data_IF_459242053611
#
_entry.id   IF_459242053611
#
_cell.length_a   1.000
_cell.length_b   1.000
_cell.length_c   1.000
_cell.angle_alpha   90.00
_cell.angle_beta   90.00
_cell.angle_gamma   90.00
#
_symmetry.space_group_name_H-M   'P 1'
#
loop_
_entity.id
_entity.type
_entity.pdbx_description
1 polymer ?
#
# COMPACT_ATOMS: atom_id res chain seq x y z
N UNK A 1 -20.05 1.74 -16.80
CA UNK A 1 -19.85 0.15 -16.42
C UNK A 1 -19.00 0.67 -14.93
N UNK A 2 -19.14 -0.03 -13.70
CA UNK A 2 -18.36 0.16 -12.90
C UNK A 2 -16.89 -0.23 -13.15
N UNK A 3 -15.52 -0.25 -13.24
CA UNK A 3 -14.23 -1.18 -13.60
C UNK A 3 -14.13 -1.98 -12.17
N UNK A 4 -14.19 -3.40 -11.92
CA UNK A 4 -14.55 -4.53 -11.39
C UNK A 4 -12.97 -4.39 -10.88
N UNK A 5 -12.63 -4.05 -9.28
CA UNK A 5 -11.16 -4.56 -8.56
C UNK A 5 -10.90 -5.97 -8.91
N UNK A 6 -9.68 -5.95 -9.35
CA UNK A 6 -9.68 -7.73 -9.21
C UNK A 6 -8.24 -7.87 -8.83
N UNK A 7 -7.66 -9.16 -8.32
CA UNK A 7 -6.31 -9.34 -7.76
C UNK A 7 -5.03 -8.95 -8.65
N UNK A 8 -4.48 -7.91 -8.01
CA UNK A 8 -3.08 -7.40 -9.17
C UNK A 8 -1.93 -7.16 -8.17
N UNK A 9 -0.95 -7.96 -8.62
CA UNK A 9 0.18 -8.02 -8.29
C UNK A 9 1.01 -7.64 -9.34
N UNK A 10 2.09 -6.45 -8.96
CA UNK A 10 3.25 -5.52 -9.49
C UNK A 10 4.41 -6.47 -9.25
N UNK A 11 4.90 -6.83 -10.66
CA UNK A 11 6.03 -7.74 -10.21
C UNK A 11 7.39 -6.44 -10.88
N UNK A 12 8.06 -6.11 -10.30
CA UNK A 12 8.77 -5.61 -10.61
C UNK A 12 10.71 -6.35 -11.37
N UNK A 13 11.15 -5.61 -12.03
CA UNK A 13 12.34 -6.71 -13.01
C UNK A 13 11.40 -7.92 -13.34
N UNK A 14 10.82 -7.74 -14.20
CA UNK A 14 9.71 -8.84 -14.67
C UNK A 14 9.92 -8.43 -15.86
N UNK A 15 10.50 -8.17 -16.53
CA UNK A 15 10.39 -7.71 -18.14
C UNK A 15 11.53 -8.18 -19.01
N UNK A 16 11.17 -9.38 -19.86
CA UNK A 16 11.49 -9.78 -21.38
C UNK A 16 11.70 -8.53 -21.98
N UNK A 17 13.16 -8.27 -22.26
CA UNK A 17 13.15 -7.78 -23.53
C UNK A 17 14.79 -7.54 -24.00
N UNK A 18 15.22 -7.18 -24.84
CA UNK A 18 16.82 -7.14 -25.71
C UNK A 18 17.42 -6.80 -24.64
N UNK A 19 17.40 -5.87 -23.43
CA UNK A 19 18.56 -5.82 -22.88
C UNK A 19 18.28 -5.88 -21.34
N UNK A 20 17.18 -6.69 -20.76
CA UNK A 20 16.48 -6.81 -19.32
C UNK A 20 17.14 -8.05 -18.66
N UNK A 21 16.99 -8.01 -17.51
CA UNK A 21 17.81 -8.99 -16.53
C UNK A 21 16.55 -9.84 -16.84
N UNK A 22 16.92 -11.43 -17.69
CA UNK A 22 15.64 -12.12 -17.69
C UNK A 22 15.57 -13.30 -16.38
N UNK A 23 14.42 -13.72 -15.39
CA UNK A 23 14.16 -14.37 -14.41
C UNK A 23 14.91 -13.57 -13.23
N UNK A 24 14.47 -12.02 -12.92
CA UNK A 24 14.52 -11.87 -11.21
C UNK A 24 14.18 -12.60 -10.20
N UNK A 25 14.90 -13.08 -8.97
CA UNK A 25 14.05 -14.00 -8.59
C UNK A 25 13.21 -13.02 -7.63
N UNK A 26 13.03 -12.22 -7.73
CA UNK A 26 11.85 -10.75 -7.72
C UNK A 26 10.64 -11.38 -7.92
N UNK A 27 10.95 -11.34 -9.17
CA UNK A 27 9.51 -11.70 -10.10
C UNK A 27 9.04 -13.16 -10.06
N UNK A 28 10.09 -13.94 -10.32
CA UNK A 28 9.69 -15.52 -9.93
C UNK A 28 9.29 -15.56 -8.78
N UNK A 29 9.49 -15.52 -7.79
CA UNK A 29 8.86 -15.49 -6.22
C UNK A 29 7.34 -14.90 -6.07
N UNK A 30 7.54 -14.19 -7.28
CA UNK A 30 6.01 -13.01 -6.59
C UNK A 30 5.08 -14.03 -7.66
N UNK A 31 5.40 -14.68 -8.68
CA UNK A 31 4.73 -15.34 -9.89
C UNK A 31 4.40 -16.38 -9.07
N UNK A 32 4.81 -17.17 -7.88
CA UNK A 32 4.77 -18.44 -6.94
C UNK A 32 3.82 -18.11 -6.04
N UNK A 33 3.95 -17.16 -5.43
CA UNK A 33 3.38 -16.67 -4.62
C UNK A 33 2.00 -16.38 -4.94
N UNK A 34 1.81 -15.42 -6.05
CA UNK A 34 0.49 -15.26 -6.79
C UNK A 34 -0.17 -16.78 -7.31
N UNK A 35 0.31 -17.53 -7.92
CA UNK A 35 -0.14 -18.72 -8.47
C UNK A 35 -0.46 -20.13 -7.18
N UNK A 36 0.66 -19.83 -6.18
CA UNK A 36 0.50 -20.94 -5.00
C UNK A 36 0.77 -20.69 -3.90
N UNK A 37 0.33 -18.92 -3.39
CA UNK A 37 0.18 -18.77 -2.37
C UNK A 37 -0.93 -19.14 -1.08
N UNK A 38 -1.45 -18.88 -0.12
CA UNK A 38 -2.11 -19.58 0.86
C UNK A 38 -2.69 -18.20 1.45
N UNK A 39 -2.27 -16.80 1.62
CA UNK A 39 -2.30 -16.23 1.94
C UNK A 39 -2.67 -14.38 0.96
N UNK A 40 -3.75 -13.72 1.10
CA UNK A 40 -3.68 -12.68 0.17
C UNK A 40 -3.73 -11.55 0.90
N UNK A 41 -3.41 -10.45 1.03
CA UNK A 41 -3.90 -9.60 1.25
C UNK A 41 -3.66 -8.07 0.38
N UNK A 42 -5.09 -7.78 0.53
CA UNK A 42 -5.52 -6.38 -0.71
C UNK A 42 -5.11 -5.12 0.49
N UNK A 43 -4.49 -4.14 -0.18
CA UNK A 43 -3.68 -2.70 0.45
C UNK A 43 -4.42 -1.84 0.17
N UNK A 44 -5.17 -0.94 0.70
CA UNK A 44 -5.88 0.25 0.18
C UNK A 44 -5.11 1.74 1.01
N UNK A 45 -4.79 2.63 0.28
CA UNK A 45 -4.98 3.90 1.18
C UNK A 45 -6.07 4.65 1.07
N UNK A 46 -7.02 4.81 2.53
CA UNK A 46 -7.87 5.57 2.31
C UNK A 46 -7.55 6.86 3.35
N UNK A 47 -7.59 7.53 2.13
CA UNK A 47 -7.64 9.32 2.33
C UNK A 47 -8.39 10.19 3.28
N UNK A 48 -8.56 10.57 4.32
CA UNK A 48 -9.08 11.43 4.88
C UNK A 48 -9.12 12.70 4.55
N UNK A 49 -8.06 13.13 4.45
CA UNK A 49 -7.68 14.98 4.05
C UNK A 49 -6.18 14.76 3.56
N UNK A 50 -6.47 16.11 2.64
CA UNK A 50 -5.00 16.57 2.31
C UNK A 50 -5.27 18.12 2.52
N UNK A 51 -3.84 18.87 2.79
CA UNK A 51 -3.97 19.93 2.71
C UNK A 51 -2.97 20.61 2.03
N UNK A 52 -3.41 21.82 1.53
CA UNK A 52 -2.40 22.82 1.06
C UNK A 52 -1.13 23.66 1.52
N UNK A 53 0.17 24.00 1.05
CA UNK A 53 0.49 24.76 1.44
C UNK A 53 -0.29 26.45 1.69
N UNK A 54 0.58 27.25 2.68
CA UNK A 54 -0.10 28.24 3.18
C UNK A 54 -0.63 29.20 2.17
N UNK A 55 0.36 29.27 1.43
CA UNK A 55 0.61 30.81 0.66
C UNK A 55 -0.31 29.95 -0.68
N UNK A 56 -0.93 28.99 -0.89
CA UNK A 56 -1.75 28.51 -1.86
C UNK A 56 -3.23 28.26 -1.46
N UNK A 57 -3.57 28.41 -0.23
CA UNK A 57 -5.07 28.62 0.71
C UNK A 57 -5.54 29.40 0.08
N UNK A 58 -5.37 30.61 0.06
CA UNK A 58 -5.73 31.88 -0.62
C UNK A 58 -6.65 31.32 -2.25
N UNK A 59 -6.19 31.15 -2.92
CA UNK A 59 -6.04 30.08 -4.36
C UNK A 59 -6.52 28.92 -4.45
N UNK A 60 -7.11 28.12 -3.43
CA UNK A 60 -7.13 26.64 -3.61
C UNK A 60 -8.06 26.16 -4.73
N UNK A 61 -8.77 26.83 -4.65
CA UNK A 61 -9.79 27.21 -6.16
C UNK A 61 -9.30 26.82 -7.94
N UNK A 62 -8.13 27.04 -7.64
CA UNK A 62 -7.53 27.76 -8.95
C UNK A 62 -6.20 26.45 -8.92
N UNK A 63 -6.12 25.71 -7.68
CA UNK A 63 -4.86 25.03 -7.85
C UNK A 63 -4.97 23.77 -7.88
N UNK A 64 -4.29 22.76 -8.83
CA UNK A 64 -4.48 21.54 -9.19
C UNK A 64 -3.20 20.70 -8.62
N UNK A 65 -3.02 19.47 -8.58
CA UNK A 65 -1.98 18.92 -7.93
C UNK A 65 -2.16 17.31 -8.29
N UNK A 66 -1.08 16.58 -8.89
CA UNK A 66 -1.21 15.20 -8.68
C UNK A 66 -0.58 14.50 -7.79
N UNK A 67 -1.19 13.76 -6.39
CA UNK A 67 -0.99 13.51 -5.65
C UNK A 67 -0.23 11.91 -5.92
N UNK A 68 0.84 11.37 -5.85
CA UNK A 68 1.56 10.19 -5.99
C UNK A 68 1.57 9.48 -5.13
N UNK A 69 1.31 8.04 -4.69
CA UNK A 69 1.25 6.80 -3.92
C UNK A 69 2.40 6.26 -4.17
N UNK A 70 3.51 6.05 -3.31
CA UNK A 70 4.24 4.41 -3.51
C UNK A 70 4.20 3.48 -2.40
N UNK A 71 4.25 2.43 -3.16
CA UNK A 71 4.26 1.05 -1.87
C UNK A 71 5.33 0.52 -2.68
N UNK A 72 5.93 -0.20 -1.35
CA UNK A 72 6.75 -1.26 -1.45
C UNK A 72 6.73 -2.59 -0.52
N UNK A 73 6.40 -3.98 -0.43
CA UNK A 73 6.41 -4.94 0.59
C UNK A 73 7.34 -5.50 0.11
N UNK A 74 8.06 -6.33 1.16
CA UNK A 74 9.23 -6.92 1.31
C UNK A 74 8.84 -8.42 2.62
N UNK A 75 8.72 -9.46 1.67
CA UNK A 75 8.59 -10.31 3.02
C UNK A 75 9.92 -11.01 4.12
N UNK A 76 9.26 -11.11 5.26
CA UNK A 76 10.46 -11.10 6.40
C UNK A 76 11.58 -12.31 5.83
N UNK A 77 12.64 -11.08 5.85
CA UNK A 77 14.09 -12.42 5.97
C UNK A 77 14.61 -12.27 4.58
N UNK A 78 13.58 -11.48 3.56
CA UNK A 78 13.88 -12.00 2.11
C UNK A 78 14.81 -9.91 1.90
N UNK A 79 15.61 -9.91 0.83
CA UNK A 79 16.47 -8.85 0.51
C UNK A 79 15.34 -7.99 -0.92
N UNK A 80 14.26 -8.89 -1.07
CA UNK A 80 13.70 -8.50 -2.28
C UNK A 80 11.82 -8.04 -1.98
N UNK A 81 11.76 -6.69 -3.34
CA UNK A 81 10.19 -7.01 -2.64
C UNK A 81 9.54 -7.80 -3.57
N UNK A 82 8.32 -8.26 -2.77
CA UNK A 82 6.64 -8.84 -3.42
C UNK A 82 6.43 -7.78 -3.85
N UNK A 83 6.25 -6.60 -3.81
CA UNK A 83 5.66 -5.42 -5.10
C UNK A 83 6.31 -4.03 -4.55
N UNK A 84 6.03 -3.43 -5.69
CA UNK A 84 6.93 -2.17 -5.47
C UNK A 84 6.60 -1.44 -7.04
N UNK A 85 5.63 -0.32 -6.43
CA UNK A 85 5.14 0.69 -7.21
C UNK A 85 5.62 2.35 -6.85
N UNK A 86 6.62 2.33 -7.45
CA UNK A 86 7.59 4.16 -7.02
C UNK A 86 7.19 4.76 -8.50
N UNK A 87 7.38 6.05 -8.01
CA UNK A 87 7.71 7.07 -9.21
C UNK A 87 8.38 6.96 -10.15
N UNK A 88 9.78 7.00 -9.89
CA UNK A 88 10.67 6.43 -11.06
C UNK A 88 10.61 5.46 -11.58
N UNK A 89 9.68 4.64 -11.41
CA UNK A 89 9.43 3.52 -12.37
C UNK A 89 8.25 3.71 -13.08
N UNK A 90 7.37 4.78 -12.80
CA UNK A 90 6.61 5.17 -13.80
C UNK A 90 5.18 4.42 -13.53
N UNK A 91 5.09 3.74 -12.18
CA UNK A 91 4.03 2.46 -11.51
C UNK A 91 3.23 3.49 -10.61
N UNK A 92 3.38 4.80 -9.69
CA UNK A 92 3.00 4.92 -8.34
C UNK A 92 1.42 4.68 -8.75
N UNK A 93 0.43 4.66 -7.40
CA UNK A 93 -1.11 5.45 -7.68
C UNK A 93 -0.95 6.78 -7.57
N UNK A 94 -1.95 7.29 -8.10
CA UNK A 94 -2.39 8.30 -8.50
C UNK A 94 -3.67 9.14 -8.03
N UNK A 95 -3.86 10.07 -7.43
CA UNK A 95 -5.05 10.89 -7.51
C UNK A 95 -4.62 12.17 -7.79
N UNK A 96 -5.95 13.14 -8.63
CA UNK A 96 -5.74 14.44 -8.32
C UNK A 96 -6.38 15.20 -7.17
N UNK A 97 -6.03 16.32 -6.80
CA UNK A 97 -6.29 17.17 -5.96
C UNK A 97 -7.74 16.95 -5.67
N UNK A 98 -8.52 17.71 -6.68
CA UNK A 98 -9.84 17.47 -7.00
C UNK A 98 -10.43 16.33 -6.30
N UNK A 99 -9.83 15.11 -6.90
CA UNK A 99 -10.57 13.32 -6.50
C UNK A 99 -9.83 13.25 -5.13
N UNK A 100 -9.32 13.79 -4.41
CA UNK A 100 -9.18 13.96 -2.52
C UNK A 100 -9.90 14.84 -2.00
N UNK A 101 -10.60 15.95 -3.02
CA UNK A 101 -10.76 16.73 -1.77
C UNK A 101 -12.13 17.09 -1.97
N UNK A 102 -12.94 16.50 -3.27
CA UNK A 102 -13.95 16.52 -3.94
C UNK A 102 -15.17 15.65 -2.93
N UNK A 103 -16.37 15.78 -3.39
CA UNK A 103 -17.35 15.01 -3.13
C UNK A 103 -17.55 13.07 -2.71
N UNK A 104 -16.91 12.26 -3.56
CA UNK A 104 -16.73 11.49 -3.73
C UNK A 104 -15.95 10.86 -3.26
N UNK A 105 -16.63 9.86 -1.97
CA UNK A 105 -15.69 9.20 -1.21
C UNK A 105 -15.17 8.15 -1.69
N UNK A 106 -15.47 7.80 -2.75
CA UNK A 106 -14.71 6.00 -3.41
C UNK A 106 -13.50 7.18 -4.07
N UNK A 107 -13.25 8.09 -4.73
CA UNK A 107 -12.06 8.80 -4.50
C UNK A 107 -10.99 9.30 -4.09
N UNK A 108 -11.00 8.78 -2.68
CA UNK A 108 -10.32 8.97 -1.74
C UNK A 108 -9.77 7.29 -1.63
N UNK A 109 -10.10 6.20 -1.71
CA UNK A 109 -10.02 4.84 -1.29
C UNK A 109 -8.86 4.72 -2.89
N UNK A 110 -7.74 4.33 -2.96
CA UNK A 110 -6.42 4.21 -3.69
C UNK A 110 -6.19 3.07 -3.80
N UNK A 111 -6.60 1.88 -4.29
CA UNK A 111 -5.51 0.52 -4.43
C UNK A 111 -4.34 0.73 -4.50
N UNK A 112 -3.66 0.25 -3.83
CA UNK A 112 -2.53 0.40 -3.62
C UNK A 112 -1.75 -1.25 -4.47
N UNK A 113 -2.14 -2.23 -4.15
CA UNK A 113 -1.93 -3.59 -5.03
C UNK A 113 -2.32 -4.95 -3.77
N UNK A 114 -2.42 -6.00 -4.47
CA UNK A 114 -1.90 -7.19 -3.49
C UNK A 114 -0.31 -7.65 -3.21
N UNK A 115 -0.55 -8.35 -1.81
CA UNK A 115 0.37 -8.96 -1.22
C UNK A 115 -0.42 -10.22 -1.17
N UNK A 116 0.83 -11.21 -1.83
CA UNK A 116 0.50 -12.73 -1.64
C UNK A 116 1.62 -13.60 -0.75
N UNK A 117 1.73 -14.39 0.22
CA UNK A 117 2.10 -14.99 1.01
C UNK A 117 2.02 -16.50 1.40
N UNK A 118 3.05 -17.27 0.97
CA UNK A 118 3.45 -18.96 1.31
C UNK A 118 3.56 -19.16 2.55
N UNK A 119 2.75 -20.33 3.29
CA UNK A 119 3.19 -21.13 4.25
C UNK A 119 4.37 -22.06 4.09
N UNK A 120 4.75 -22.32 2.73
CA UNK A 120 6.16 -23.07 2.18
C UNK A 120 7.37 -22.14 2.75
N UNK A 121 6.93 -21.22 2.50
CA UNK A 121 7.94 -20.07 2.44
C UNK A 121 8.51 -19.19 3.60
N UNK A 122 7.98 -19.58 4.59
CA UNK A 122 8.01 -19.31 6.18
C UNK A 122 9.82 -18.97 6.35
N UNK A 123 10.05 -18.20 7.13
CA UNK A 123 11.68 -17.90 7.88
C UNK A 123 11.28 -18.87 9.15
N UNK A 124 10.85 -18.56 9.93
CA UNK A 124 10.22 -19.81 11.46
C UNK A 124 9.48 -20.68 10.92
N UNK A 125 10.14 -22.05 11.01
CA UNK A 125 9.65 -23.37 10.41
C UNK A 125 8.49 -23.32 11.84
N UNK A 126 8.47 -23.45 13.15
CA UNK A 126 8.37 -23.38 14.17
C UNK A 126 6.58 -22.97 14.19
N UNK A 127 6.27 -21.83 13.14
CA UNK A 127 5.36 -20.86 13.70
C UNK A 127 4.46 -20.99 12.43
N UNK A 128 3.21 -20.69 12.33
CA UNK A 128 2.73 -20.73 11.12
C UNK A 128 2.53 -18.78 10.44
N UNK A 129 3.19 -18.13 10.96
CA UNK A 129 3.07 -16.65 11.30
C UNK A 129 3.91 -16.40 9.62
N UNK A 130 3.43 -15.52 8.55
CA UNK A 130 4.12 -15.37 7.43
C UNK A 130 3.91 -13.71 7.74
N UNK A 131 5.00 -13.08 7.64
CA UNK A 131 5.29 -11.46 7.92
C UNK A 131 5.83 -10.85 6.46
N UNK A 132 5.42 -9.90 6.50
CA UNK A 132 6.10 -8.40 5.86
C UNK A 132 6.10 -7.45 6.33
N UNK A 133 6.94 -6.70 5.76
CA UNK A 133 7.08 -5.41 5.95
C UNK A 133 6.64 -4.27 4.52
N UNK A 134 6.53 -2.94 4.89
CA UNK A 134 5.93 -2.32 3.96
C UNK A 134 5.94 -1.23 3.68
N UNK A 135 6.84 -0.28 2.79
CA UNK A 135 7.07 0.88 3.14
C UNK A 135 5.71 1.69 2.20
N UNK A 136 5.40 2.82 2.61
CA UNK A 136 3.87 3.40 2.37
C UNK A 136 4.81 5.28 1.87
N UNK A 137 4.40 5.54 0.95
CA UNK A 137 4.97 7.08 0.94
C UNK A 137 3.70 7.78 -0.13
N UNK A 138 3.49 9.13 0.28
CA UNK A 138 2.62 9.80 -0.23
C UNK A 138 3.32 10.81 -0.40
N UNK A 139 3.53 11.12 -2.00
CA UNK A 139 4.48 12.58 -2.32
C UNK A 139 4.36 14.24 -2.13
N UNK A 140 4.74 14.71 -2.06
CA UNK A 140 4.25 15.97 -2.63
C UNK A 140 4.18 16.35 -3.72
N UNK A 141 3.02 16.57 -4.03
CA UNK A 141 2.69 17.04 -5.92
C UNK A 141 3.32 18.14 -6.24
N UNK A 142 3.43 18.00 -7.68
CA UNK A 142 3.64 19.06 -8.05
C UNK A 142 2.47 19.97 -8.41
N UNK A 143 2.11 21.16 -7.50
CA UNK A 143 1.28 21.97 -7.56
C UNK A 143 0.98 23.03 -8.17
N UNK A 144 -0.06 23.01 -9.39
CA UNK A 144 -0.11 24.02 -10.17
C UNK A 144 -1.23 25.11 -10.13
N UNK A 145 -1.12 26.20 -10.74
CA UNK A 145 -2.11 27.27 -10.29
C UNK A 145 -2.22 28.01 -11.84
N UNK A 146 -3.68 27.26 -12.36
CA UNK A 146 -3.62 27.47 -14.29
C UNK A 146 -2.99 27.09 -14.97
N UNK A 147 -2.53 26.09 -14.47
CA UNK A 147 -1.40 25.08 -15.31
C UNK A 147 -0.29 25.44 -15.59
N UNK A 148 0.15 26.32 -14.68
CA UNK A 148 1.91 26.69 -14.31
C UNK A 148 2.22 26.11 -12.92
N UNK A 149 3.23 25.56 -12.85
CA UNK A 149 4.31 24.97 -12.33
C UNK A 149 4.27 26.20 -10.87
N UNK A 150 4.14 25.58 -9.50
CA UNK A 150 4.28 27.09 -8.00
C UNK A 150 5.93 26.60 -7.80
N UNK A 151 6.57 26.71 -8.13
CA UNK A 151 8.41 26.56 -7.74
C UNK A 151 8.34 26.55 -6.08
N UNK A 152 7.90 27.81 -5.53
CA UNK A 152 7.92 28.57 -4.38
C UNK A 152 8.17 27.44 -2.83
N UNK A 153 7.27 26.36 -2.98
CA UNK A 153 7.56 25.89 -2.16
C UNK A 153 7.95 23.88 -2.17
N UNK A 154 8.42 24.23 -3.54
CA UNK A 154 8.87 22.52 -4.31
C UNK A 154 10.14 22.30 -3.48
N UNK A 155 9.85 20.99 -3.34
CA UNK A 155 11.32 20.23 -2.94
C UNK A 155 11.45 18.92 -3.53
N UNK A 156 12.12 18.85 -4.38
CA UNK A 156 12.02 17.39 -5.51
C UNK A 156 12.89 16.26 -4.32
N UNK A 157 12.02 14.79 -4.67
CA UNK A 157 12.03 13.74 -3.34
C UNK A 157 11.23 14.05 -1.71
N UNK A 158 10.58 15.24 -1.61
CA UNK A 158 9.84 15.09 -0.76
C UNK A 158 8.69 14.32 -0.64
N UNK A 159 8.36 14.39 0.77
CA UNK A 159 6.96 13.37 1.15
C UNK A 159 6.07 14.10 2.60
N UNK A 160 4.54 14.06 1.65
CA UNK A 160 3.68 14.43 2.77
C UNK A 160 3.68 13.39 3.98
N UNK A 161 4.04 11.90 3.47
CA UNK A 161 4.08 11.62 4.91
C UNK A 161 5.28 10.06 3.77
N UNK A 162 6.02 9.36 4.87
CA UNK A 162 6.64 8.24 5.01
C UNK A 162 6.45 7.34 5.69
N UNK A 163 6.32 5.71 5.88
CA UNK A 163 6.10 4.96 7.02
C UNK A 163 6.63 3.69 6.09
N UNK A 164 7.06 3.01 7.36
CA UNK A 164 7.25 1.60 7.13
C UNK A 164 6.44 0.56 8.37
N UNK A 165 5.66 -0.03 7.74
CA UNK A 165 4.74 -0.92 8.31
C UNK A 165 5.46 -2.50 8.33
N UNK A 166 4.71 -2.85 9.23
CA UNK A 166 5.18 -4.66 9.60
C UNK A 166 4.22 -5.12 9.71
N UNK A 167 3.75 -6.07 9.22
CA UNK A 167 2.09 -6.92 8.93
C UNK A 167 2.60 -8.36 9.20
N UNK A 168 2.00 -8.96 10.30
CA UNK A 168 2.32 -10.46 10.25
C UNK A 168 1.03 -11.20 10.75
N UNK A 169 0.79 -11.75 9.73
CA UNK A 169 -0.68 -12.76 9.56
C UNK A 169 -0.33 -14.31 10.14
N UNK A 170 -1.00 -14.82 11.04
CA UNK A 170 -1.29 -15.91 11.13
C UNK A 170 -2.22 -16.78 11.45
N UNK A 171 -2.66 -17.74 10.24
CA UNK A 171 -3.22 -18.55 10.25
C UNK A 171 -3.01 -19.69 11.12
N UNK A 172 -4.68 -19.76 11.50
CA UNK A 172 -4.90 -21.11 12.19
C UNK A 172 -4.12 -22.70 11.36
N UNK A 173 -3.35 -23.31 12.97
CA UNK A 173 -2.90 -24.89 12.55
C UNK A 173 -3.99 -25.69 11.61
N UNK A 174 -3.28 -26.47 10.53
CA UNK A 174 -4.82 -26.81 9.14
C UNK A 174 -5.17 -27.74 10.11
N UNK A 175 -5.23 -27.99 11.22
CA UNK A 175 -6.40 -29.08 11.74
C UNK A 175 -7.47 -28.46 12.60
N UNK A 176 -7.10 -27.51 12.19
CA UNK A 176 -7.89 -26.10 13.01
C UNK A 176 -8.25 -24.89 12.14
N UNK A 177 -9.04 -25.41 10.87
CA UNK A 177 -9.33 -24.19 9.41
C UNK A 177 -10.50 -23.33 10.22
N UNK A 178 -11.38 -23.83 11.28
CA UNK A 178 -12.36 -23.08 11.60
C UNK A 178 -12.06 -21.89 12.67
N UNK A 179 -10.87 -22.12 13.14
CA UNK A 179 -10.71 -21.26 14.17
C UNK A 179 -10.29 -19.49 13.52
N UNK A 180 -9.78 -18.50 14.28
CA UNK A 180 -9.67 -17.10 13.88
C UNK A 180 -8.30 -17.50 13.24
N UNK A 181 -8.18 -16.40 12.44
CA UNK A 181 -6.77 -15.84 12.14
C UNK A 181 -6.06 -14.56 12.59
N UNK A 182 -5.06 -14.50 13.15
CA UNK A 182 -4.58 -13.05 13.75
C UNK A 182 -3.60 -12.09 12.73
N UNK A 183 -4.06 -11.15 12.62
CA UNK A 183 -3.73 -9.93 11.90
C UNK A 183 -2.79 -8.93 12.95
N UNK A 184 -1.58 -9.38 13.35
CA UNK A 184 -0.51 -8.25 13.92
C UNK A 184 0.10 -7.48 13.17
N UNK A 185 -0.57 -6.08 12.99
CA UNK A 185 0.03 -4.80 12.31
C UNK A 185 0.10 -3.61 13.07
N UNK A 186 1.47 -3.01 12.27
CA UNK A 186 1.81 -1.34 13.05
C UNK A 186 2.97 -0.60 11.78
N UNK A 187 2.94 0.80 12.29
CA UNK A 187 4.10 1.57 12.28
C UNK A 187 5.32 0.53 12.72
N UNK A 188 6.67 0.79 12.05
CA UNK A 188 7.73 0.12 12.77
C UNK A 188 8.48 0.53 13.95
N UNK A 189 8.10 2.19 14.48
CA UNK A 189 8.23 2.70 15.45
C UNK A 189 7.50 3.37 16.33
N UNK A 190 5.73 2.11 16.05
CA UNK A 190 4.58 2.87 16.64
C UNK A 190 3.86 1.45 17.16
N UNK A 191 2.88 1.65 17.79
CA UNK A 191 2.17 0.93 18.55
C UNK A 191 1.52 -0.44 17.41
N UNK A 192 0.97 -1.75 17.85
CA UNK A 192 1.33 -2.82 17.17
C UNK A 192 -0.65 -2.93 17.39
N UNK A 193 -1.03 -3.10 16.71
CA UNK A 193 -2.72 -3.49 16.75
C UNK A 193 -2.52 -5.66 16.42
N UNK A 194 -3.74 -5.54 17.25
CA UNK A 194 -3.80 -7.16 16.92
C UNK A 194 -5.31 -7.30 16.37
N UNK A 195 -6.15 -7.64 14.85
CA UNK A 195 -7.10 -8.39 14.54
C UNK A 195 -7.28 -9.57 14.61
N UNK A 196 -8.43 -10.56 15.19
CA UNK A 196 -8.47 -11.55 14.93
C UNK A 196 -9.75 -11.50 13.61
N UNK A 197 -9.33 -12.58 12.79
CA UNK A 197 -10.61 -12.59 11.24
C UNK A 197 -10.86 -13.97 11.44
N UNK A 198 -12.59 -14.13 11.71
CA UNK A 198 -12.97 -15.11 11.49
C UNK A 198 -13.60 -15.19 9.96
N UNK A 199 -13.22 -16.38 9.10
CA UNK A 199 -13.87 -16.39 7.92
C UNK A 199 -15.55 -16.78 7.66
N UNK A 200 -15.31 -17.48 8.87
CA UNK A 200 -16.93 -18.18 8.92
C UNK A 200 -18.11 -17.22 9.36
N UNK A 201 -17.88 -15.93 9.99
CA UNK A 201 -18.66 -15.17 10.90
C UNK A 201 -19.26 -13.88 10.09
N UNK A 202 -19.96 -13.99 8.44
CA UNK A 202 -19.87 -13.33 7.78
C UNK A 202 -18.49 -12.72 7.09
N UNK A 203 -18.46 -10.78 7.17
CA UNK A 203 -17.54 -10.38 6.45
C UNK A 203 -16.48 -9.79 7.21
N UNK A 204 -15.55 -10.23 7.05
CA UNK A 204 -13.87 -10.47 7.84
C UNK A 204 -13.91 -8.60 8.09
N UNK A 205 -13.24 -8.47 9.18
CA UNK A 205 -13.47 -6.91 9.49
C UNK A 205 -11.97 -6.80 8.57
N UNK A 206 -11.82 -5.17 8.19
CA UNK A 206 -10.70 -4.72 7.62
C UNK A 206 -9.46 -4.44 8.26
N UNK A 207 -8.10 -5.09 7.99
CA UNK A 207 -7.04 -4.12 9.25
C UNK A 207 -7.02 -2.85 8.52
N UNK A 208 -6.20 -2.05 9.82
CA UNK A 208 -6.17 -0.52 10.21
C UNK A 208 -4.83 -0.35 10.35
N UNK A 209 -3.86 0.93 9.40
CA UNK A 209 -3.43 1.33 10.08
C UNK A 209 -3.05 2.74 9.80
N UNK A 210 -3.41 3.55 10.71
CA UNK A 210 -3.60 4.98 10.35
C UNK A 210 -2.73 5.91 10.27
N UNK A 211 -2.51 7.12 9.63
CA UNK A 211 -1.71 7.71 9.47
C UNK A 211 -1.94 9.53 9.49
N UNK A 212 -0.64 10.32 9.84
CA UNK A 212 -1.13 11.30 9.35
C UNK A 212 0.41 12.35 9.60
N UNK A 213 0.64 13.28 8.99
CA UNK A 213 1.88 13.71 8.80
C UNK A 213 2.08 14.91 9.55
N UNK A 214 1.30 15.16 10.17
CA UNK A 214 1.43 16.63 11.25
C UNK A 214 2.06 17.80 10.91
N UNK A 215 1.77 17.90 9.69
CA UNK A 215 2.47 19.02 8.41
C UNK A 215 1.67 20.06 7.96
N UNK A 216 1.99 20.73 7.29
CA UNK A 216 1.55 21.61 6.74
C UNK A 216 2.32 21.87 5.07
N UNK A 217 2.52 21.63 3.86
CA UNK A 217 1.10 20.91 3.88
C UNK A 217 1.14 19.41 3.76
N UNK A 218 0.35 18.85 3.99
CA UNK A 218 -0.32 17.27 5.06
C UNK A 218 -1.30 16.74 4.54
N UNK A 219 -1.18 15.12 4.96
CA UNK A 219 -2.08 14.32 4.52
C UNK A 219 -2.29 13.39 6.18
N UNK A 220 -3.36 13.04 5.95
CA UNK A 220 -4.42 12.27 6.93
C UNK A 220 -5.09 11.08 6.52
N UNK A 221 -5.15 10.06 6.80
CA UNK A 221 -5.95 8.59 6.25
C UNK A 221 -5.31 7.54 7.02
N UNK A 222 -5.78 6.28 6.48
CA UNK A 222 -5.36 5.00 7.25
C UNK A 222 -4.88 4.07 5.62
N UNK A 223 -3.98 3.23 6.10
CA UNK A 223 -3.66 1.98 5.13
C UNK A 223 -4.85 1.29 5.59
N UNK A 224 -5.48 0.47 4.44
CA UNK A 224 -6.56 -0.59 5.05
C UNK A 224 -6.31 -1.68 4.40
N UNK A 225 -5.94 -3.01 4.89
CA UNK A 225 -6.02 -4.07 4.50
C UNK A 225 -6.90 -5.43 4.73
N UNK A 226 -7.94 -5.60 3.43
CA UNK A 226 -7.80 -7.08 3.17
C UNK A 226 -7.62 -8.40 3.32
N UNK A 227 -7.46 -8.56 4.39
CA UNK A 227 -6.72 -10.29 4.59
C UNK A 227 -7.77 -11.40 3.98
N UNK A 228 -7.28 -12.37 3.51
CA UNK A 228 -8.40 -13.65 2.68
C UNK A 228 -7.54 -14.59 2.29
N UNK A 229 -8.00 -15.87 2.58
CA UNK A 229 -7.39 -17.25 2.22
C UNK A 229 -6.89 -17.09 0.83
N UNK A 230 -6.14 -17.65 0.20
CA UNK A 230 -5.71 -17.41 -1.31
C UNK A 230 -5.68 -18.69 -1.77
#
# INVERSE_FOLDING_TARGET
MATRQVATNYAFRSHSGYFGIVNSEEAYQNLVRFLFGDVRVDIWADIDSVTLPDELVPQASRVTALYQFEMCAAPKGKRWFLTRRKSVEDSPAVRSHQQLTGADANARKIYLGSVFLSKKSRVDRSSSTLSYAMIFAAKVPDYEIEKRFWPDGHFEGADLFQGNAIVRVTPPPDNAAASPWTVECGWANGATQITAIDFTKGVPPDVIIPFDSASTPGIKGALRMVVRPW
#
